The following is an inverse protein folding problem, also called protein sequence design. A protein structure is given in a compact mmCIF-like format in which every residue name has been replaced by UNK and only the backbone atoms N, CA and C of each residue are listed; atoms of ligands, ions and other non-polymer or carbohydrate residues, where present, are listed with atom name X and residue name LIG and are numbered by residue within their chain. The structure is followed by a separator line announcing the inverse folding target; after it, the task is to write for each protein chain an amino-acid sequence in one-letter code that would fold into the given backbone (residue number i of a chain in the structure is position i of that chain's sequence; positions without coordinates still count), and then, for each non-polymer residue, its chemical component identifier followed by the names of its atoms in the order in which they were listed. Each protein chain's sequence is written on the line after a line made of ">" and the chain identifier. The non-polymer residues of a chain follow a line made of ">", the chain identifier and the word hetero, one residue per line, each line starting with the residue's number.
data_IF_903934610394
#
_entry.id   IF_903934610394
#
_cell.length_a   1.000
_cell.length_b   1.000
_cell.length_c   1.000
_cell.angle_alpha   90.00
_cell.angle_beta   90.00
_cell.angle_gamma   90.00
#
_symmetry.space_group_name_H-M   'P 1'
#
loop_
_entity.id
_entity.type
_entity.pdbx_description
1 polymer ?
#
# COMPACT_ATOMS: atom_id res chain seq x y z
N UNK A 1 -1.79 -15.76 -4.40
CA UNK A 1 -1.05 -16.36 -3.46
C UNK A 1 -0.67 -15.09 -3.10
N UNK A 2 -0.31 -14.11 -3.22
CA UNK A 2 0.66 -12.58 -3.07
C UNK A 2 -0.26 -11.74 -1.85
N UNK A 3 -2.12 -12.33 -2.27
CA UNK A 3 -2.50 -11.18 -0.51
C UNK A 3 -1.94 -12.06 0.57
N UNK A 4 -2.48 -13.46 0.70
CA UNK A 4 -2.21 -13.93 2.06
C UNK A 4 -0.16 -13.65 2.44
N UNK A 5 0.46 -13.77 1.82
CA UNK A 5 1.66 -13.71 2.05
C UNK A 5 1.68 -12.22 2.57
N UNK A 6 1.26 -11.35 1.81
CA UNK A 6 1.44 -10.14 2.38
C UNK A 6 0.98 -9.85 3.71
N UNK A 7 0.03 -10.17 3.48
CA UNK A 7 -0.63 -10.45 5.11
C UNK A 7 -0.10 -10.66 6.10
N UNK A 8 1.30 -11.68 5.63
CA UNK A 8 2.17 -12.06 6.95
C UNK A 8 3.19 -11.56 7.10
N UNK A 9 3.84 -11.05 5.80
CA UNK A 9 5.52 -10.49 5.68
C UNK A 9 4.80 -8.71 5.98
N UNK A 10 3.91 -8.31 5.50
CA UNK A 10 3.98 -6.97 5.74
C UNK A 10 3.76 -6.56 7.63
N UNK A 11 2.79 -7.47 8.34
CA UNK A 11 2.35 -6.88 9.72
C UNK A 11 3.84 -7.24 10.12
N UNK A 12 4.54 -8.34 9.87
CA UNK A 12 5.92 -8.78 10.61
C UNK A 12 7.03 -7.38 10.18
N UNK A 13 6.94 -7.04 9.12
CA UNK A 13 7.82 -5.95 8.87
C UNK A 13 7.48 -4.63 9.82
N UNK A 14 6.31 -4.25 9.62
CA UNK A 14 5.35 -3.68 10.48
C UNK A 14 6.15 -3.70 11.85
N UNK A 15 5.80 -4.60 12.50
CA UNK A 15 5.72 -5.01 14.19
C UNK A 15 7.36 -4.41 14.40
N UNK A 16 8.68 -4.87 13.55
CA UNK A 16 9.83 -4.89 13.54
C UNK A 16 10.09 -3.02 13.24
N UNK A 17 10.00 -2.54 12.60
CA UNK A 17 10.16 -0.87 12.00
C UNK A 17 9.42 -0.24 13.04
N UNK A 18 8.13 -0.20 13.37
CA UNK A 18 7.00 0.63 14.51
C UNK A 18 7.77 0.41 15.54
N UNK A 19 8.67 -0.61 15.97
CA UNK A 19 9.69 -0.57 17.24
C UNK A 19 10.21 0.56 17.73
N UNK A 20 10.65 1.03 16.38
CA UNK A 20 11.53 2.65 17.34
C UNK A 20 10.72 3.47 17.79
N UNK A 21 9.99 3.55 17.71
CA UNK A 21 8.80 4.61 17.86
C UNK A 21 8.22 4.44 19.48
N UNK A 22 9.38 4.06 20.20
CA UNK A 22 9.03 3.78 21.50
C UNK A 22 9.17 4.56 22.66
N UNK A 23 9.16 6.31 22.29
CA UNK A 23 9.33 7.53 22.76
C UNK A 23 10.99 7.99 23.60
N UNK A 24 11.43 6.82 22.77
CA UNK A 24 13.08 7.47 23.76
C UNK A 24 13.70 8.74 23.05
N UNK A 25 13.96 8.20 21.75
CA UNK A 25 14.49 9.04 20.40
C UNK A 25 14.13 10.18 20.14
N UNK A 26 13.18 10.11 19.48
CA UNK A 26 12.18 10.64 18.56
C UNK A 26 10.52 10.74 18.71
N UNK A 27 9.84 11.64 17.63
CA UNK A 27 8.01 11.43 17.86
C UNK A 27 7.65 11.56 19.12
N UNK A 28 6.57 11.01 19.27
CA UNK A 28 5.21 11.63 20.07
C UNK A 28 6.32 11.21 22.09
N UNK A 29 6.30 11.84 22.54
CA UNK A 29 6.78 11.42 23.92
C UNK A 29 5.17 11.73 25.14
N UNK A 30 4.55 11.03 25.94
CA UNK A 30 3.93 11.53 26.23
C UNK A 30 4.20 10.74 28.23
N UNK A 31 3.50 11.46 29.21
CA UNK A 31 3.92 10.99 30.49
C UNK A 31 5.11 11.07 31.15
N UNK A 32 6.21 12.14 30.36
CA UNK A 32 7.17 12.17 30.23
C UNK A 32 7.73 12.94 31.72
N UNK A 33 7.37 12.85 32.75
CA UNK A 33 7.03 13.69 34.30
C UNK A 33 7.79 13.21 35.08
N UNK A 34 8.76 12.43 35.17
CA UNK A 34 10.13 12.21 35.63
C UNK A 34 9.32 10.87 36.96
N UNK A 35 8.16 11.22 37.03
CA UNK A 35 7.78 9.90 37.81
C UNK A 35 7.41 8.67 37.46
N UNK A 36 7.54 8.03 36.44
CA UNK A 36 6.73 7.39 35.37
C UNK A 36 8.25 6.84 34.85
N UNK A 37 8.48 5.05 35.12
CA UNK A 37 9.38 4.16 34.66
C UNK A 37 9.48 4.56 32.84
N UNK A 38 10.94 4.78 31.74
CA UNK A 38 10.64 3.96 30.86
C UNK A 38 9.75 3.33 29.86
N UNK A 39 9.23 2.20 30.18
CA UNK A 39 8.23 1.23 30.07
C UNK A 39 6.40 2.08 30.26
N UNK A 40 6.42 2.63 31.38
CA UNK A 40 5.12 3.35 30.90
C UNK A 40 4.93 4.04 29.82
N UNK A 41 6.16 5.54 29.95
CA UNK A 41 6.20 6.32 28.90
C UNK A 41 6.18 5.61 27.66
N UNK A 42 6.74 4.56 27.10
CA UNK A 42 6.39 4.16 26.39
C UNK A 42 5.12 3.41 26.00
N UNK A 43 4.53 2.52 27.01
CA UNK A 43 3.41 1.79 26.91
C UNK A 43 2.02 3.12 26.84
N UNK A 44 2.32 4.37 26.91
CA UNK A 44 1.15 5.69 27.36
C UNK A 44 1.53 6.44 25.65
N UNK A 45 2.95 6.34 25.27
CA UNK A 45 2.85 6.82 24.00
C UNK A 45 2.75 6.09 23.23
N UNK A 46 2.74 4.90 22.42
CA UNK A 46 2.66 3.95 21.53
C UNK A 46 1.08 3.89 21.93
N UNK A 47 0.85 3.51 22.80
CA UNK A 47 -0.69 3.43 22.99
C UNK A 47 -1.80 4.31 22.51
N UNK A 48 -1.46 5.92 22.56
CA UNK A 48 -1.89 6.83 22.30
C UNK A 48 -1.67 7.69 20.57
N UNK A 49 -0.62 7.10 20.12
CA UNK A 49 0.02 7.52 19.09
C UNK A 49 0.01 6.46 18.03
N UNK A 50 -0.41 5.07 18.17
CA UNK A 50 -0.51 4.05 17.19
C UNK A 50 -1.90 4.10 16.77
N UNK A 51 -3.11 4.25 16.19
CA UNK A 51 -3.92 3.93 15.42
C UNK A 51 -5.02 2.74 15.83
N UNK A 52 -6.04 2.18 15.58
CA UNK A 52 -6.26 0.88 16.11
C UNK A 52 -5.91 -0.19 15.07
N UNK A 53 -5.43 0.07 13.64
CA UNK A 53 -5.66 -0.71 12.53
C UNK A 53 -3.60 -0.80 12.56
N UNK A 54 -2.82 -0.12 12.66
CA UNK A 54 -1.29 -0.06 13.41
C UNK A 54 -0.76 -0.77 14.25
N UNK A 55 -1.72 -0.89 15.63
CA UNK A 55 -1.95 -2.13 16.70
C UNK A 55 -1.94 -2.79 16.39
N UNK A 56 -3.34 -3.29 15.42
CA UNK A 56 -3.86 -4.63 15.37
C UNK A 56 -2.36 -5.32 14.45
N UNK A 57 -1.84 -4.54 13.25
CA UNK A 57 -0.78 -5.21 12.90
C UNK A 57 0.43 -5.77 13.24
N UNK A 58 0.94 -4.03 14.03
CA UNK A 58 1.92 -4.51 15.10
C UNK A 58 1.91 -6.18 15.55
N UNK A 59 0.20 -6.36 16.59
CA UNK A 59 0.05 -7.47 17.21
C UNK A 59 -0.23 -9.01 16.24
N UNK A 60 -0.25 -8.87 14.92
CA UNK A 60 -0.09 -9.47 14.05
C UNK A 60 1.18 -10.41 13.48
N UNK A 61 2.05 -9.22 13.21
CA UNK A 61 3.32 -9.11 12.92
C UNK A 61 3.99 -10.16 14.19
N UNK A 62 3.95 -9.70 15.36
CA UNK A 62 4.69 -9.91 16.64
C UNK A 62 4.24 -11.49 16.39
N UNK A 63 3.30 -11.87 16.53
CA UNK A 63 2.59 -13.56 16.78
C UNK A 63 3.20 -14.40 15.44
N UNK A 64 3.54 -13.45 14.17
CA UNK A 64 4.04 -14.51 13.12
C UNK A 64 5.56 -14.76 13.36
N UNK A 65 6.31 -13.69 13.89
CA UNK A 65 7.70 -13.61 14.24
C UNK A 65 7.68 -14.55 15.28
N UNK A 66 6.83 -15.17 16.38
CA UNK A 66 7.05 -15.89 17.72
C UNK A 66 7.56 -17.40 17.22
N UNK A 67 8.03 -17.53 18.16
CA UNK A 67 8.86 -19.44 18.29
C UNK A 67 7.62 -19.94 18.31
N UNK A 68 7.92 -20.89 16.80
CA UNK A 68 7.13 -21.78 16.52
C UNK A 68 6.31 -21.86 15.52
N UNK A 69 6.10 -20.12 15.49
CA UNK A 69 5.63 -20.02 14.23
C UNK A 69 6.09 -19.07 12.65
N UNK A 70 7.60 -18.60 13.45
CA UNK A 70 8.05 -18.06 12.33
C UNK A 70 8.47 -19.13 10.78
N UNK A 71 8.71 -19.92 11.24
CA UNK A 71 8.86 -21.09 9.60
C UNK A 71 7.76 -21.22 8.97
N UNK A 72 6.59 -21.57 9.65
CA UNK A 72 5.44 -21.56 9.63
C UNK A 72 4.47 -20.72 8.66
N UNK A 73 4.54 -19.55 9.23
CA UNK A 73 3.99 -17.93 8.03
C UNK A 73 5.11 -17.60 7.93
N UNK A 74 6.01 -17.02 8.34
CA UNK A 74 6.88 -15.98 8.11
C UNK A 74 7.89 -16.55 6.44
N UNK A 75 8.53 -17.74 6.88
CA UNK A 75 9.37 -18.65 5.91
C UNK A 75 8.51 -19.15 5.15
N UNK A 76 7.18 -19.42 5.06
CA UNK A 76 6.76 -19.82 3.96
C UNK A 76 6.25 -18.62 3.31
N UNK A 77 5.77 -17.74 3.45
CA UNK A 77 5.59 -16.57 2.70
C UNK A 77 6.63 -15.78 1.75
N UNK A 78 7.44 -15.69 2.86
CA UNK A 78 9.08 -15.50 1.82
C UNK A 78 9.58 -16.05 0.62
N UNK A 79 8.74 -17.28 1.21
CA UNK A 79 8.55 -18.82 -0.03
C UNK A 79 7.74 -18.31 -1.64
N UNK A 80 6.80 -17.95 -1.29
CA UNK A 80 5.92 -17.31 -1.61
C UNK A 80 6.20 -16.00 -2.73
N UNK A 81 7.04 -15.66 -1.50
CA UNK A 81 7.57 -13.99 -2.37
C UNK A 81 8.11 -13.88 -3.54
N UNK A 82 9.35 -15.18 -2.91
CA UNK A 82 10.30 -15.27 -4.31
C UNK A 82 9.40 -16.04 -5.19
N UNK A 83 8.58 -16.93 -4.74
CA UNK A 83 7.99 -17.46 -6.61
C UNK A 83 7.71 -16.36 -7.20
N UNK A 84 6.72 -14.83 -6.61
CA UNK A 84 5.95 -13.72 -7.20
C UNK A 84 7.09 -12.98 -8.03
N UNK A 85 8.49 -12.85 -7.28
CA UNK A 85 9.61 -12.16 -7.65
C UNK A 85 10.00 -13.39 -9.47
N UNK A 86 9.93 -14.16 -9.11
CA UNK A 86 10.20 -15.03 -10.70
C UNK A 86 9.57 -14.77 -11.61
N UNK A 87 7.80 -14.98 -11.03
CA UNK A 87 6.78 -14.28 -11.98
C UNK A 87 7.10 -13.22 -12.91
N UNK A 88 7.61 -12.33 -11.89
CA UNK A 88 7.45 -10.76 -12.68
C UNK A 88 9.13 -10.83 -13.33
N UNK A 89 10.68 -11.40 -12.90
CA UNK A 89 11.34 -11.76 -13.94
C UNK A 89 11.38 -12.44 -15.12
N UNK A 90 10.58 -13.36 -15.36
CA UNK A 90 9.92 -13.96 -16.15
C UNK A 90 9.33 -13.38 -17.49
N UNK A 91 8.30 -12.64 -16.73
CA UNK A 91 7.51 -11.44 -18.22
C UNK A 91 8.50 -10.72 -18.58
N UNK A 92 9.56 -10.19 -17.38
CA UNK A 92 10.49 -8.96 -18.10
C UNK A 92 11.48 -9.23 -19.33
N UNK A 93 11.04 -10.66 -19.67
CA UNK A 93 12.49 -11.05 -20.76
C UNK A 93 11.22 -10.85 -21.73
N UNK A 94 10.16 -10.74 -22.33
CA UNK A 94 9.30 -10.55 -23.18
C UNK A 94 9.06 -9.08 -23.50
N UNK A 95 8.62 -8.31 -22.11
CA UNK A 95 7.93 -7.21 -22.37
C UNK A 95 9.18 -5.99 -21.54
N UNK A 96 8.49 -4.68 -21.31
CA UNK A 96 9.11 -3.57 -20.54
C UNK A 96 8.57 -3.12 -19.84
N UNK A 97 7.78 -3.21 -19.68
CA UNK A 97 6.59 -2.51 -18.97
C UNK A 97 5.25 -3.93 -18.56
N UNK A 98 4.19 -3.85 -18.05
CA UNK A 98 2.96 -4.04 -17.57
C UNK A 98 2.39 -3.62 -16.91
N UNK A 99 1.12 -3.68 -17.27
CA UNK A 99 0.29 -2.74 -17.43
C UNK A 99 -1.42 -3.63 -16.67
N UNK A 100 -2.28 -2.85 -15.46
CA UNK A 100 -3.13 -3.51 -14.78
C UNK A 100 -4.18 -2.63 -14.35
N UNK A 101 -5.31 -2.96 -13.74
CA UNK A 101 -6.20 -2.04 -13.29
C UNK A 101 -5.04 -2.04 -12.06
N UNK A 102 -5.48 -0.73 -11.48
CA UNK A 102 -5.02 -0.24 -10.20
C UNK A 102 -5.43 -0.70 -8.93
N UNK A 103 -6.66 -0.67 -8.89
CA UNK A 103 -7.68 -1.54 -7.66
C UNK A 103 -8.83 -2.04 -8.90
N UNK A 104 -9.53 -3.51 -8.02
CA UNK A 104 -10.94 -4.11 -8.70
C UNK A 104 -11.99 -3.30 -8.63
N UNK A 105 -12.16 -2.21 -8.48
CA UNK A 105 -13.33 -1.45 -8.47
C UNK A 105 -12.97 0.24 -8.46
N UNK A 106 -13.98 1.10 -8.75
CA UNK A 106 -13.92 2.63 -8.68
C UNK A 106 -13.69 2.90 -7.06
N UNK A 107 -13.73 3.82 -6.63
CA UNK A 107 -14.28 4.25 -5.63
C UNK A 107 -15.37 4.10 -4.78
N UNK A 108 -15.65 3.45 -3.51
CA UNK A 108 -16.63 3.29 -2.58
C UNK A 108 -16.93 4.54 -1.62
N UNK A 109 -18.19 4.52 -1.20
CA UNK A 109 -19.13 5.27 -0.27
C UNK A 109 -17.96 5.59 0.83
N UNK A 110 -17.98 6.31 1.73
CA UNK A 110 -17.29 6.94 3.08
C UNK A 110 -17.78 5.84 3.91
N UNK A 111 -17.38 4.72 4.76
CA UNK A 111 -17.65 4.27 5.51
C UNK A 111 -18.19 2.87 5.40
N UNK A 112 -18.49 2.86 4.37
CA UNK A 112 -19.03 1.83 3.56
C UNK A 112 -18.51 0.05 3.87
N UNK A 113 -16.95 0.32 4.09
CA UNK A 113 -16.05 -0.78 4.31
C UNK A 113 -15.47 -1.01 5.97
N UNK A 114 -16.09 -0.10 6.54
CA UNK A 114 -15.32 0.06 8.17
C UNK A 114 -15.57 -1.08 9.20
N UNK A 115 -16.38 -1.56 8.39
CA UNK A 115 -17.11 -3.24 9.09
C UNK A 115 -16.50 -4.47 8.90
N UNK A 116 -16.35 -4.64 7.55
CA UNK A 116 -15.17 -5.54 6.87
C UNK A 116 -13.93 -5.41 6.51
N UNK A 117 -12.89 -5.29 7.72
CA UNK A 117 -11.82 -5.46 7.06
C UNK A 117 -11.66 -6.14 5.72
N UNK A 118 -12.14 -7.52 5.93
CA UNK A 118 -11.44 -8.43 4.26
C UNK A 118 -11.88 -7.38 3.07
N UNK A 119 -13.18 -6.39 3.20
CA UNK A 119 -13.61 -6.28 2.10
C UNK A 119 -12.65 -4.44 1.57
N UNK A 120 -11.97 -4.17 2.54
CA UNK A 120 -10.73 -3.30 2.93
C UNK A 120 -9.82 -3.88 2.16
N UNK A 121 -9.30 -5.26 2.80
CA UNK A 121 -8.05 -5.65 1.84
C UNK A 121 -8.19 -6.18 0.63
N UNK A 122 -9.49 -6.55 0.28
CA UNK A 122 -10.03 -6.70 -1.18
C UNK A 122 -9.43 -6.09 -2.04
N UNK A 123 -9.65 -4.74 -1.58
CA UNK A 123 -9.05 -3.53 -2.78
C UNK A 123 -7.70 -3.48 -2.88
N UNK A 124 -6.53 -4.60 -2.50
CA UNK A 124 -4.99 -4.18 -2.12
C UNK A 124 -5.01 -5.37 -3.54
N UNK A 125 -6.14 -6.25 -4.17
CA UNK A 125 -5.53 -7.24 -4.73
C UNK A 125 -4.15 -6.91 -5.78
N UNK A 126 -4.68 -5.38 -6.60
CA UNK A 126 -3.92 -5.51 -7.70
C UNK A 126 -2.94 -5.35 -7.46
N UNK A 127 -2.54 -4.34 -6.32
CA UNK A 127 -1.14 -3.47 -6.03
C UNK A 127 0.20 -4.39 -5.47
N UNK A 128 -0.64 -5.11 -4.73
CA UNK A 128 -0.09 -6.31 -3.95
C UNK A 128 1.38 -6.92 -4.51
N UNK A 129 1.04 -7.69 -5.92
CA UNK A 129 1.90 -8.28 -6.09
C UNK A 129 3.51 -7.31 -6.88
N UNK A 130 2.61 -5.86 -7.26
CA UNK A 130 4.34 -5.18 -7.21
C UNK A 130 5.15 -5.02 -6.16
N UNK A 131 3.93 -4.73 -5.32
CA UNK A 131 4.94 -4.43 -3.51
C UNK A 131 6.08 -5.43 -3.44
N UNK A 132 5.30 -7.03 -3.19
CA UNK A 132 5.66 -8.37 -3.12
C UNK A 132 6.80 -8.36 -3.83
N UNK A 133 7.18 -7.94 -5.01
CA UNK A 133 7.77 -8.19 -6.33
C UNK A 133 9.17 -7.45 -5.78
N UNK A 134 8.99 -6.72 -5.48
CA UNK A 134 10.01 -4.88 -5.27
C UNK A 134 9.74 -4.32 -6.40
N UNK A 135 8.91 -4.60 -7.35
CA UNK A 135 8.93 -3.70 -8.63
C UNK A 135 8.64 -2.42 -9.36
N UNK A 136 9.22 -1.34 -10.12
CA UNK A 136 8.62 0.15 -9.89
C UNK A 136 7.13 -0.18 -10.29
N UNK A 137 6.44 0.67 -9.73
CA UNK A 137 4.75 0.79 -10.27
C UNK A 137 4.42 2.41 -9.50
N UNK A 138 3.51 2.52 -10.95
CA UNK A 138 2.93 3.98 -10.45
C UNK A 138 1.27 3.97 -11.27
N UNK A 139 0.48 4.29 -10.44
CA UNK A 139 -0.95 4.42 -11.43
C UNK A 139 -0.94 5.84 -11.84
N UNK A 140 -1.95 5.94 -13.24
CA UNK A 140 -2.38 6.61 -14.19
C UNK A 140 -3.25 6.77 -14.44
N UNK A 141 -4.34 7.77 -14.56
CA UNK A 141 -5.66 8.44 -14.78
C UNK A 141 -6.20 7.79 -16.32
N UNK A 142 -6.71 7.02 -16.14
CA UNK A 142 -7.28 6.78 -17.99
C UNK A 142 -8.44 6.97 -18.13
N UNK A 143 -9.38 7.48 -17.10
CA UNK A 143 -10.30 7.30 -17.56
C UNK A 143 -11.50 7.71 -16.73
N UNK A 144 -12.83 7.46 -16.38
CA UNK A 144 -14.06 7.01 -15.74
C UNK A 144 -14.80 5.90 -15.64
N UNK A 145 -15.34 5.81 -14.41
CA UNK A 145 -16.47 4.53 -14.46
C UNK A 145 -17.14 4.67 -14.00
N UNK A 146 -18.43 4.82 -14.00
CA UNK A 146 -19.81 5.22 -13.04
C UNK A 146 -19.28 6.93 -12.79
N UNK A 147 -18.48 7.52 -13.44
CA UNK A 147 -18.11 9.04 -13.10
C UNK A 147 -16.92 9.22 -12.18
N UNK A 148 -16.61 8.10 -11.68
CA UNK A 148 -15.84 8.03 -11.00
C UNK A 148 -14.30 7.60 -11.63
N UNK A 149 -13.02 8.47 -11.03
CA UNK A 149 -11.82 7.97 -11.75
C UNK A 149 -11.38 6.48 -11.90
N UNK A 150 -10.59 6.26 -12.69
CA UNK A 150 -10.07 4.80 -13.40
C UNK A 150 -8.72 5.08 -13.09
N UNK A 151 -7.88 4.26 -12.19
CA UNK A 151 -6.42 3.77 -12.42
C UNK A 151 -5.75 2.94 -13.37
N UNK A 152 -5.36 3.18 -14.62
CA UNK A 152 -3.76 2.48 -15.29
C UNK A 152 -2.89 2.30 -14.43
N UNK A 153 -2.39 0.60 -13.78
CA UNK A 153 -1.80 0.60 -12.89
C UNK A 153 -0.10 0.59 -14.04
N UNK A 154 0.83 0.94 -14.07
CA UNK A 154 2.02 0.48 -15.02
C UNK A 154 2.81 0.38 -13.94
N UNK A 155 3.78 -1.29 -14.30
CA UNK A 155 4.92 -1.73 -13.62
C UNK A 155 6.08 -1.89 -14.74
N UNK A 156 7.52 -1.38 -13.82
CA UNK A 156 8.29 -1.51 -14.56
C UNK A 156 9.38 -2.68 -13.66
N UNK A 157 11.02 -3.44 -14.17
CA UNK A 157 11.49 -3.33 -13.11
C UNK A 157 12.46 -3.23 -12.18
N UNK A 158 12.63 -3.65 -11.66
CA UNK A 158 13.48 -2.68 -10.31
C UNK A 158 14.32 -2.04 -10.49
N UNK A 159 13.76 -0.58 -9.40
CA UNK A 159 14.84 0.74 -9.97
C UNK A 159 14.68 1.29 -11.68
N UNK A 160 13.91 0.86 -12.20
CA UNK A 160 13.32 1.62 -13.38
C UNK A 160 11.98 2.64 -13.84
N UNK A 161 11.91 3.07 -12.12
CA UNK A 161 10.78 4.64 -12.20
C UNK A 161 10.72 5.22 -13.46
N UNK A 162 11.82 5.75 -13.79
CA UNK A 162 11.93 6.45 -15.65
C UNK A 162 10.99 5.86 -16.51
N UNK A 163 10.95 4.65 -16.48
CA UNK A 163 10.13 3.91 -17.39
C UNK A 163 8.48 4.26 -17.14
N UNK A 164 8.33 3.61 -15.47
CA UNK A 164 6.98 3.68 -14.97
C UNK A 164 6.63 5.40 -15.89
N UNK A 165 7.32 5.99 -15.47
CA UNK A 165 6.25 7.93 -15.82
C UNK A 165 6.49 8.01 -17.21
N UNK A 166 7.62 7.21 -18.23
CA UNK A 166 7.77 7.02 -19.44
C UNK A 166 6.45 6.71 -19.83
N UNK A 167 5.96 5.27 -19.86
CA UNK A 167 4.68 5.21 -19.79
C UNK A 167 3.43 5.33 -19.51
N UNK A 168 3.37 5.99 -18.23
CA UNK A 168 2.35 6.86 -17.80
C UNK A 168 2.07 8.17 -18.86
N UNK A 169 3.19 9.05 -18.66
CA UNK A 169 3.03 10.01 -19.76
C UNK A 169 2.80 9.95 -20.99
N UNK A 170 2.92 8.43 -21.92
CA UNK A 170 2.36 8.60 -23.20
C UNK A 170 1.19 7.72 -23.20
N UNK A 171 0.27 7.24 -22.10
CA UNK A 171 -0.42 6.78 -21.94
C UNK A 171 -1.75 7.95 -21.43
N UNK A 172 -1.36 8.97 -21.26
CA UNK A 172 -2.23 10.01 -20.74
C UNK A 172 -2.40 11.66 -21.76
N UNK A 173 -1.02 11.33 -22.90
CA UNK A 173 -1.04 11.99 -23.93
C UNK A 173 -1.98 11.36 -25.02
N UNK A 174 -1.97 10.05 -25.16
CA UNK A 174 -2.71 9.65 -26.26
C UNK A 174 -4.39 9.70 -26.00
N UNK A 175 -4.56 9.75 -24.35
CA UNK A 175 -6.24 9.31 -24.10
C UNK A 175 -6.14 11.17 -24.33
N UNK A 176 -5.73 12.12 -23.64
CA UNK A 176 -5.69 13.63 -24.14
C UNK A 176 -5.91 13.50 -25.45
N UNK A 177 -5.25 13.49 -26.39
CA UNK A 177 -5.59 13.34 -27.97
C UNK A 177 -7.02 12.46 -28.84
N UNK A 178 -7.09 11.01 -27.69
CA UNK A 178 -8.02 10.81 -27.99
C UNK A 178 -9.51 11.30 -27.70
N UNK A 179 -9.39 12.09 -26.43
CA UNK A 179 -10.54 12.82 -25.97
C UNK A 179 -10.88 14.37 -26.41
N UNK A 180 -9.58 14.63 -26.50
CA UNK A 180 -9.59 16.15 -26.91
C UNK A 180 -9.24 17.44 -25.90
N UNK A 181 -9.33 16.69 -24.69
CA UNK A 181 -9.34 17.73 -23.73
C UNK A 181 -8.58 16.40 -21.95
N UNK A 182 -7.37 17.02 -21.60
CA UNK A 182 -7.08 16.41 -20.22
C UNK A 182 -8.30 15.87 -19.47
N UNK A 183 -8.22 14.96 -18.75
CA UNK A 183 -8.98 14.62 -17.66
C UNK A 183 -8.70 15.11 -16.60
N UNK A 184 -7.94 15.18 -15.69
CA UNK A 184 -7.83 16.68 -15.10
C UNK A 184 -8.73 18.31 -15.31
N UNK A 185 -9.43 18.14 -16.76
CA UNK A 185 -10.40 19.41 -16.61
C UNK A 185 -11.56 18.57 -16.01
N UNK A 186 -11.86 17.30 -16.09
CA UNK A 186 -12.94 16.76 -14.93
C UNK A 186 -13.17 16.74 -14.01
N UNK A 187 -12.21 17.26 -13.29
CA UNK A 187 -11.98 17.30 -11.79
C UNK A 187 -12.50 18.18 -11.01
N UNK A 188 -13.61 17.73 -10.21
CA UNK A 188 -14.39 19.26 -9.70
C UNK A 188 -13.48 19.91 -9.15
N UNK A 189 -13.57 21.03 -8.95
CA UNK A 189 -12.48 21.64 -8.25
C UNK A 189 -13.04 22.37 -7.17
N UNK A 190 -12.71 21.81 -6.32
CA UNK A 190 -13.09 22.12 -4.47
C UNK A 190 -13.17 23.48 -4.40
N UNK A 191 -12.18 24.21 -4.62
CA UNK A 191 -12.46 25.77 -4.52
C UNK A 191 -13.62 26.62 -5.25
N UNK A 192 -14.72 25.97 -5.94
CA UNK A 192 -16.09 26.52 -6.80
C UNK A 192 -16.77 25.48 -6.15
N UNK A 193 -17.01 24.38 -5.37
CA UNK A 193 -17.79 24.15 -4.54
C UNK A 193 -18.14 24.53 -3.15
N UNK A 194 -17.04 25.36 -2.24
CA UNK A 194 -17.54 25.82 -0.85
C UNK A 194 -17.93 27.30 -1.28
N UNK A 195 -18.50 27.33 -3.15
CA UNK A 195 -18.59 28.95 -3.39
C UNK A 195 -20.45 28.63 -3.53
N UNK A 196 -21.26 27.74 -3.33
CA UNK A 196 -22.65 27.11 -3.52
C UNK A 196 -22.89 26.74 -1.97
#
# INVERSE_FOLDING_TARGET
>A
YALPAYYLIQPAEVSSNLARYDAMRYGLRLDDDGDHSAEQVMRATRGAGFGAEAKRRIILGTYALSAGYFDAYYGSAQKIRTLIQRDFAQAWRSCDALVAPTTPTVAFTLGERTDDPMAMYRADLCTIPANMAGVAAGSFPCGLADGLPVGLQVMAPVMADDRVYRVGAAVEHALEESWGHSLLSEVPDPAKEDAR
#
